data_IF_354541070553
#
_entry.id   IF_354541070553
#
_cell.length_a   1.000
_cell.length_b   1.000
_cell.length_c   1.000
_cell.angle_alpha   90.00
_cell.angle_beta   90.00
_cell.angle_gamma   90.00
#
_symmetry.space_group_name_H-M   'P 1'
#
loop_
_entity.id
_entity.type
_entity.pdbx_description
1 polymer ?
#
# COMPACT_ATOMS: atom_id res chain seq x y z
N UNK A 1 -24.73 25.20 0.05
CA UNK A 1 -24.07 24.89 0.79
C UNK A 1 -22.50 25.53 1.59
N UNK A 2 -23.15 26.23 2.75
CA UNK A 2 -22.24 27.08 3.84
C UNK A 2 -21.36 26.84 4.12
N UNK A 3 -19.98 27.66 4.13
CA UNK A 3 -18.52 27.49 4.07
C UNK A 3 -19.01 26.54 5.50
N UNK A 4 -19.51 26.58 6.57
CA UNK A 4 -19.60 25.99 7.98
C UNK A 4 -19.82 24.39 7.67
N UNK A 5 -20.58 23.91 6.64
CA UNK A 5 -21.17 22.45 6.17
C UNK A 5 -20.20 22.12 5.11
N UNK A 6 -19.15 22.64 4.33
CA UNK A 6 -18.11 22.34 3.89
C UNK A 6 -16.37 21.92 4.95
N UNK A 7 -16.42 22.81 5.65
CA UNK A 7 -15.76 22.57 7.03
C UNK A 7 -15.92 21.44 8.00
N UNK A 8 -17.00 21.11 8.51
CA UNK A 8 -17.20 19.78 9.08
C UNK A 8 -17.09 18.25 8.17
N UNK A 9 -17.42 18.75 6.59
CA UNK A 9 -17.49 17.62 5.79
C UNK A 9 -15.68 17.17 5.99
N UNK A 10 -15.30 18.24 5.57
CA UNK A 10 -13.59 18.16 6.02
C UNK A 10 -12.77 17.37 6.57
N UNK A 11 -13.53 17.51 8.11
CA UNK A 11 -13.45 17.19 9.45
C UNK A 11 -13.47 15.77 9.48
N UNK A 12 -14.49 15.45 8.89
CA UNK A 12 -15.24 14.04 9.62
C UNK A 12 -14.48 12.85 8.09
N UNK A 13 -14.31 13.52 7.16
CA UNK A 13 -13.15 12.53 6.00
C UNK A 13 -11.67 12.58 6.25
N UNK A 14 -11.07 13.57 7.19
CA UNK A 14 -9.87 13.61 7.64
C UNK A 14 -9.80 12.16 8.57
N UNK A 15 -11.04 12.40 9.47
CA UNK A 15 -11.38 11.36 10.80
C UNK A 15 -11.75 9.79 10.17
N UNK A 16 -12.27 9.81 9.50
CA UNK A 16 -12.60 8.57 8.62
C UNK A 16 -11.06 8.42 7.85
N UNK A 17 -9.89 9.08 7.41
CA UNK A 17 -8.89 8.83 7.15
C UNK A 17 -7.83 8.18 8.24
N UNK A 18 -8.12 8.99 9.09
CA UNK A 18 -7.44 8.28 10.40
C UNK A 18 -8.03 7.08 10.97
N UNK A 19 -9.17 6.88 11.29
CA UNK A 19 -9.92 5.21 11.50
C UNK A 19 -9.65 4.76 10.96
N UNK A 20 -9.66 4.57 9.19
CA UNK A 20 -9.24 3.43 8.16
C UNK A 20 -7.62 2.97 8.71
N UNK A 21 -6.48 3.91 8.94
CA UNK A 21 -5.57 3.77 8.84
C UNK A 21 -5.24 2.66 10.45
N UNK A 22 -5.64 3.59 11.08
CA UNK A 22 -5.59 2.79 12.75
C UNK A 22 -6.25 1.31 12.62
N UNK A 23 -7.15 1.17 11.65
CA UNK A 23 -7.86 -0.10 11.79
C UNK A 23 -6.96 -0.92 11.23
N UNK A 24 -6.61 -0.76 10.14
CA UNK A 24 -5.99 -1.29 9.17
C UNK A 24 -4.29 -1.43 9.96
N UNK A 25 -3.94 -0.56 10.77
CA UNK A 25 -2.79 -0.57 11.83
C UNK A 25 -3.15 -1.85 12.40
N UNK A 26 -3.78 -1.59 13.29
CA UNK A 26 -4.73 -3.20 14.13
C UNK A 26 -4.50 -4.65 13.50
N UNK A 27 -5.44 -4.42 12.47
CA UNK A 27 -5.64 -5.86 11.83
C UNK A 27 -4.19 -6.21 11.19
N UNK A 28 -3.09 -5.54 10.63
CA UNK A 28 -2.23 -5.78 10.29
C UNK A 28 -1.71 -6.08 11.99
N UNK A 29 -1.28 -5.41 12.82
CA UNK A 29 -0.70 -5.89 14.61
C UNK A 29 -1.14 -7.43 14.55
N UNK A 30 -2.54 -7.87 14.56
CA UNK A 30 -3.21 -9.00 14.78
C UNK A 30 -2.30 -9.95 14.35
N UNK A 31 -2.23 -10.31 12.88
CA UNK A 31 -1.72 -11.05 11.72
C UNK A 31 -0.63 -11.32 12.41
N UNK A 32 0.41 -10.23 13.01
CA UNK A 32 1.55 -11.09 13.36
C UNK A 32 1.72 -11.37 14.63
N UNK A 33 0.96 -11.58 15.38
CA UNK A 33 0.91 -11.87 17.24
C UNK A 33 0.24 -13.60 16.94
N UNK A 34 -0.73 -13.58 15.81
CA UNK A 34 -1.01 -15.26 15.47
C UNK A 34 -0.51 -15.59 14.77
N UNK A 35 0.58 -15.51 13.75
CA UNK A 35 1.46 -15.95 13.35
C UNK A 35 2.65 -16.33 13.96
N UNK A 36 2.91 -15.46 15.21
CA UNK A 36 4.16 -16.15 16.20
C UNK A 36 4.08 -17.20 17.07
N UNK A 37 2.70 -16.91 17.49
CA UNK A 37 2.38 -17.88 18.18
C UNK A 37 1.97 -19.70 17.60
N UNK A 38 1.00 -19.38 16.19
CA UNK A 38 0.90 -20.91 15.98
C UNK A 38 2.00 -21.32 15.18
N UNK A 39 3.42 -21.26 15.10
CA UNK A 39 4.94 -21.97 14.61
C UNK A 39 4.60 -23.44 14.72
N UNK A 40 3.89 -24.43 14.57
CA UNK A 40 4.06 -25.87 14.59
C UNK A 40 4.07 -25.82 13.03
N UNK A 41 5.02 -26.76 12.45
CA UNK A 41 5.60 -26.81 11.52
C UNK A 41 4.99 -28.30 10.54
N UNK A 42 3.07 -28.41 10.90
CA UNK A 42 2.96 -29.78 10.39
C UNK A 42 1.22 -29.90 9.89
N UNK A 43 1.05 -28.53 9.51
CA UNK A 43 -0.02 -28.29 8.63
C UNK A 43 -0.47 -28.11 7.36
N UNK A 44 -0.87 -29.19 6.56
CA UNK A 44 -1.12 -29.40 5.06
C UNK A 44 -1.53 -27.89 4.92
N UNK A 45 -0.75 -27.10 3.70
CA UNK A 45 -1.69 -25.42 3.43
C UNK A 45 -2.37 -26.62 2.05
N UNK A 46 -3.74 -25.84 3.04
CA UNK A 46 -5.21 -25.69 1.83
C UNK A 46 -5.06 -24.81 0.65
N UNK A 47 -6.03 -25.21 -0.49
CA UNK A 47 -5.99 -25.25 -1.48
C UNK A 47 -6.33 -23.43 -1.39
N UNK A 48 -6.74 -22.77 -0.72
CA UNK A 48 -7.14 -21.38 -0.29
C UNK A 48 -5.71 -20.46 0.02
N UNK A 49 -4.99 -21.39 0.78
CA UNK A 49 -3.81 -20.72 1.26
C UNK A 49 -2.73 -20.86 0.04
N UNK A 50 -2.72 -21.20 -1.05
CA UNK A 50 -1.65 -21.44 -2.07
C UNK A 50 -2.06 -20.51 -2.76
N UNK A 51 -3.51 -20.26 -2.97
CA UNK A 51 -3.79 -18.80 -3.80
C UNK A 51 -3.62 -17.94 -3.37
N UNK A 52 -3.67 -17.79 -2.00
CA UNK A 52 -3.07 -16.01 -1.69
C UNK A 52 -2.09 -16.03 -1.80
N UNK A 53 -0.65 -17.52 -1.45
CA UNK A 53 0.31 -17.14 -1.34
C UNK A 53 0.93 -16.75 -3.34
N UNK A 54 0.04 -17.41 -4.28
CA UNK A 54 0.49 -16.73 -5.54
C UNK A 54 -0.12 -15.30 -5.42
N UNK A 55 -0.83 -15.03 -5.16
CA UNK A 55 -1.15 -13.60 -4.83
C UNK A 55 -0.42 -12.83 -4.26
N UNK A 56 -0.16 -12.99 -2.83
CA UNK A 56 1.20 -12.30 -2.18
C UNK A 56 2.85 -12.34 -3.38
N UNK A 57 2.61 -13.46 -3.63
CA UNK A 57 3.79 -13.31 -4.56
C UNK A 57 4.01 -12.35 -5.71
N UNK A 58 3.01 -12.62 -6.92
CA UNK A 58 2.11 -11.61 -7.69
C UNK A 58 2.40 -10.54 -7.52
N UNK A 59 2.16 -9.65 -6.28
CA UNK A 59 2.03 -8.49 -5.93
C UNK A 59 3.45 -8.10 -5.15
N UNK A 60 4.45 -9.10 -4.77
CA UNK A 60 5.70 -8.49 -4.21
C UNK A 60 6.56 -8.51 -5.74
N UNK A 61 6.31 -9.14 -6.46
CA UNK A 61 6.89 -9.21 -8.01
C UNK A 61 6.65 -8.02 -8.60
N UNK A 62 5.65 -7.35 -8.41
CA UNK A 62 5.20 -6.48 -9.07
C UNK A 62 5.24 -4.70 -8.56
N UNK A 63 5.24 -4.83 -7.43
CA UNK A 63 5.26 -3.89 -6.76
C UNK A 63 6.68 -3.77 -5.54
N UNK A 64 6.74 -4.58 -5.10
CA UNK A 64 8.06 -5.24 -3.89
C UNK A 64 9.47 -5.18 -4.45
N UNK A 65 9.69 -4.68 -5.85
CA UNK A 65 10.89 -5.77 -6.27
C UNK A 65 12.07 -4.55 -5.73
N UNK A 66 13.26 -4.23 -4.67
CA UNK A 66 14.26 -3.52 -5.02
C UNK A 66 14.99 -2.60 -6.37
N UNK A 67 14.05 -1.53 -6.48
CA UNK A 67 14.71 -0.58 -7.30
C UNK A 67 15.72 0.26 -7.45
N UNK A 68 16.91 0.46 -7.60
CA UNK A 68 17.30 1.46 -7.57
C UNK A 68 17.59 2.78 -8.27
N UNK A 69 16.69 3.53 -7.48
CA UNK A 69 16.68 5.28 -7.95
C UNK A 69 17.67 5.95 -8.48
N UNK A 70 18.39 6.61 -9.64
CA UNK A 70 19.41 7.40 -9.83
C UNK A 70 18.93 8.66 -9.09
N UNK A 71 18.02 9.15 -10.30
CA UNK A 71 17.73 10.59 -10.47
C UNK A 71 16.44 10.86 -9.44
N UNK A 72 16.66 10.92 -8.27
CA UNK A 72 15.14 11.08 -7.39
C UNK A 72 15.15 12.49 -7.09
N UNK A 73 13.09 13.08 -7.21
CA UNK A 73 12.50 14.17 -6.77
C UNK A 73 11.82 13.72 -5.77
N UNK A 74 12.09 14.46 -4.79
CA UNK A 74 11.51 14.53 -3.65
C UNK A 74 9.51 15.06 -3.73
N UNK A 75 8.74 14.38 -3.42
CA UNK A 75 7.15 14.57 -3.22
C UNK A 75 6.91 14.51 -2.06
N UNK A 76 6.13 15.39 -1.69
CA UNK A 76 5.12 15.41 -0.53
C UNK A 76 3.58 14.58 -0.34
N UNK A 77 3.96 13.45 0.86
CA UNK A 77 2.40 13.18 0.80
C UNK A 77 1.84 14.04 2.31
N UNK A 78 0.96 13.02 2.77
CA UNK A 78 0.75 13.00 3.71
C UNK A 78 1.37 12.16 5.02
N UNK A 79 1.48 12.33 5.93
CA UNK A 79 2.11 11.63 7.03
C UNK A 79 1.76 9.95 7.45
N UNK A 80 0.13 10.08 7.23
CA UNK A 80 -0.99 9.24 7.61
C UNK A 80 -0.68 7.72 6.02
N UNK A 81 -0.63 8.57 5.00
CA UNK A 81 -0.28 8.26 3.31
C UNK A 81 1.03 7.42 3.53
N UNK A 82 2.47 8.03 4.05
CA UNK A 82 3.79 7.45 4.37
C UNK A 82 3.77 6.36 5.16
N UNK A 83 2.90 6.47 6.15
CA UNK A 83 2.83 5.30 7.48
C UNK A 83 2.03 3.95 6.71
N UNK A 84 1.07 4.06 6.22
CA UNK A 84 0.48 3.04 5.69
C UNK A 84 1.46 2.49 4.86
N UNK A 85 2.17 2.76 3.64
CA UNK A 85 3.37 2.61 2.74
C UNK A 85 4.39 2.06 3.35
N UNK A 86 5.00 2.43 4.38
CA UNK A 86 6.24 1.95 4.99
C UNK A 86 5.61 0.94 5.88
N UNK A 87 4.75 0.78 6.49
CA UNK A 87 4.16 -0.76 6.89
C UNK A 87 3.69 -1.87 5.84
N UNK A 88 3.21 -1.80 4.58
CA UNK A 88 3.23 -2.46 3.03
C UNK A 88 5.01 -2.79 3.67
N UNK A 89 6.09 -2.29 3.19
CA UNK A 89 7.43 -2.81 2.93
C UNK A 89 7.99 -3.15 3.91
N UNK A 90 7.62 -3.14 5.26
CA UNK A 90 8.17 -3.76 6.20
C UNK A 90 7.19 -4.99 6.85
N UNK A 91 6.12 -5.36 5.89
CA UNK A 91 5.64 -6.56 6.63
C UNK A 91 5.43 -7.54 5.12
N UNK A 92 5.80 -6.99 3.79
CA UNK A 92 5.52 -7.41 2.84
C UNK A 92 6.92 -7.53 1.66
N UNK A 93 7.78 -6.40 2.35
CA UNK A 93 8.78 -6.58 1.13
C UNK A 93 10.14 -7.42 1.50
N UNK A 94 11.15 -7.70 1.25
CA UNK A 94 11.93 -8.17 0.79
C UNK A 94 13.34 -7.17 1.08
N UNK A 95 14.98 -7.94 1.82
CA UNK A 95 15.82 -6.98 2.38
C UNK A 95 16.07 -5.48 1.18
N UNK A 96 15.87 -5.53 0.16
CA UNK A 96 15.82 -4.73 -0.65
C UNK A 96 14.72 -3.52 -1.14
N UNK A 97 13.41 -3.44 -0.71
CA UNK A 97 12.56 -2.91 -0.84
C UNK A 97 12.47 -1.98 -0.01
N UNK A 98 12.87 -0.67 -0.42
CA UNK A 98 12.52 0.48 -0.21
C UNK A 98 11.07 1.13 0.25
N UNK A 99 10.59 2.39 0.78
CA UNK A 99 9.33 2.83 0.97
C UNK A 99 9.44 4.19 -0.69
N UNK A 100 10.57 4.09 -1.25
CA UNK A 100 10.64 5.30 -2.29
C UNK A 100 10.82 4.11 -3.77
N UNK A 101 11.08 3.20 -3.58
CA UNK A 101 10.58 2.07 -5.25
C UNK A 101 9.80 1.73 -4.67
N UNK A 102 9.00 1.17 -3.84
CA UNK A 102 7.77 0.49 -3.32
C UNK A 102 6.73 1.85 -4.00
N UNK A 103 6.95 3.35 -3.78
CA UNK A 103 6.12 4.33 -4.43
C UNK A 103 6.45 3.77 -5.39
N UNK A 104 7.55 4.42 -5.87
CA UNK A 104 8.14 4.61 -7.78
C UNK A 104 7.38 3.71 -8.39
N UNK A 105 7.33 2.30 -8.21
CA UNK A 105 6.36 0.59 -8.68
C UNK A 105 5.33 1.28 -8.95
N UNK A 106 4.45 1.58 -7.49
CA UNK A 106 3.21 1.89 -8.10
C UNK A 106 2.80 3.53 -8.64
N UNK A 107 3.41 4.22 -8.72
CA UNK A 107 3.21 5.20 -9.72
C UNK A 107 3.21 5.55 -11.59
N UNK A 108 4.81 3.81 -11.49
CA UNK A 108 4.79 3.51 -12.43
C UNK A 108 3.61 2.68 -13.41
N UNK A 109 3.15 2.10 -12.72
CA UNK A 109 2.34 1.05 -13.04
C UNK A 109 0.58 1.79 -13.23
N UNK A 110 0.40 2.70 -12.64
CA UNK A 110 -0.60 3.67 -12.76
C UNK A 110 -0.31 4.58 -14.13
N UNK A 111 1.01 4.82 -14.03
CA UNK A 111 1.44 5.64 -15.56
C UNK A 111 0.81 4.68 -16.50
N UNK A 112 1.33 3.90 -16.73
CA UNK A 112 1.38 2.42 -17.73
C UNK A 112 0.05 2.05 -17.88
N UNK A 113 -0.62 1.68 -16.90
CA UNK A 113 -2.36 1.79 -16.69
C UNK A 113 -3.29 3.02 -17.64
N UNK A 114 -2.94 4.17 -16.88
CA UNK A 114 -3.59 5.20 -17.76
C UNK A 114 -2.81 5.84 -18.81
N UNK A 115 -1.54 5.58 -19.37
CA UNK A 115 -1.07 6.17 -20.68
C UNK A 115 -2.34 7.14 -21.63
N UNK A 116 -2.62 6.19 -21.89
CA UNK A 116 -3.87 6.18 -23.65
C UNK A 116 -4.94 7.28 -22.67
N UNK A 117 -5.63 6.75 -21.81
CA UNK A 117 -6.90 7.51 -21.04
C UNK A 117 -6.20 9.07 -21.26
N UNK A 118 -5.07 9.25 -20.11
CA UNK A 118 -4.18 10.50 -20.04
C UNK A 118 -4.18 11.30 -21.44
N UNK A 119 -3.69 10.86 -22.36
CA UNK A 119 -3.40 11.24 -23.88
C UNK A 119 -4.34 11.81 -24.25
N UNK A 120 -6.11 11.26 -24.06
CA UNK A 120 -7.01 11.33 -24.64
C UNK A 120 -7.70 12.90 -23.93
N UNK A 121 -7.66 12.65 -22.58
CA UNK A 121 -8.21 13.65 -21.71
C UNK A 121 -7.81 15.04 -22.09
N UNK A 122 -6.12 15.14 -22.55
CA UNK A 122 -5.29 16.22 -23.20
C UNK A 122 -5.56 16.51 -24.29
N UNK A 123 -6.70 16.05 -25.48
CA UNK A 123 -7.02 16.76 -26.23
C UNK A 123 -7.72 17.29 -26.75
N UNK A 124 -8.78 17.24 -25.21
CA UNK A 124 -10.52 17.53 -24.87
C UNK A 124 -9.63 19.17 -24.31
#
# INVERSE_FOLDING_TARGET
MTIAERREQRLRELQKQHSFSDEFLRKLRVDEDEKIENSNPSSELTASDKIAYDKLERFRQQYLKGQRIQERKAVYISENTRNRLGLVVRRLGEYETTLSSYIEQILLKHLERYERDIDEWRKL
#
